data_IF_436776110915
#
_entry.id   IF_436776110915
#
_cell.length_a   1.000
_cell.length_b   1.000
_cell.length_c   1.000
_cell.angle_alpha   90.00
_cell.angle_beta   90.00
_cell.angle_gamma   90.00
#
_symmetry.space_group_name_H-M   'P 1'
#
loop_
_entity.id
_entity.type
_entity.pdbx_description
1 polymer ?
#
# COMPACT_ATOMS: atom_id res chain seq x y z
N UNK A 1 -53.25 -39.16 38.24
CA UNK A 1 -51.54 -38.51 38.69
C UNK A 1 -51.36 -36.99 37.50
N UNK A 2 -51.54 -35.80 37.64
CA UNK A 2 -51.29 -34.91 36.80
C UNK A 2 -49.89 -34.83 37.61
N UNK A 3 -49.09 -34.58 37.45
CA UNK A 3 -47.73 -33.54 37.04
C UNK A 3 -47.13 -32.89 36.65
N UNK A 4 -47.32 -31.55 37.06
CA UNK A 4 -46.45 -29.96 36.36
C UNK A 4 -45.44 -30.02 35.49
N UNK A 5 -45.48 -29.18 34.52
CA UNK A 5 -44.74 -28.55 33.77
C UNK A 5 -43.87 -27.57 34.03
N UNK A 6 -42.62 -27.30 34.48
CA UNK A 6 -42.07 -26.25 34.63
C UNK A 6 -41.09 -25.79 34.09
N UNK A 7 -41.89 -24.56 33.68
CA UNK A 7 -40.82 -22.95 32.51
C UNK A 7 -39.79 -22.87 33.08
N UNK A 8 -38.63 -23.10 33.36
CA UNK A 8 -37.84 -21.83 34.02
C UNK A 8 -37.78 -20.28 33.26
N UNK A 9 -37.70 -19.48 33.79
CA UNK A 9 -37.31 -18.12 32.92
C UNK A 9 -36.41 -18.00 33.71
N UNK A 10 -34.81 -17.97 32.49
CA UNK A 10 -33.92 -17.22 33.11
C UNK A 10 -34.24 -15.36 32.83
N UNK A 11 -33.73 -14.88 33.61
CA UNK A 11 -33.72 -13.00 33.81
C UNK A 11 -32.42 -12.96 33.19
N UNK A 12 -32.96 -11.76 32.14
CA UNK A 12 -32.42 -11.08 30.98
C UNK A 12 -31.48 -10.04 32.01
N UNK A 13 -30.24 -9.90 31.95
CA UNK A 13 -29.18 -9.13 32.80
C UNK A 13 -29.04 -8.32 32.09
N UNK A 14 -29.95 -7.10 32.55
CA UNK A 14 -30.11 -5.69 31.83
C UNK A 14 -28.48 -4.72 32.45
N UNK A 15 -27.36 -5.04 31.19
CA UNK A 15 -26.89 -3.71 31.30
C UNK A 15 -26.51 -2.86 31.12
N UNK A 16 -26.62 -1.43 31.94
CA UNK A 16 -26.51 -0.45 31.39
C UNK A 16 -25.45 0.30 31.51
N UNK A 17 -25.26 0.51 30.22
CA UNK A 17 -23.99 1.38 29.69
C UNK A 17 -24.11 2.63 30.45
N UNK A 18 -23.24 3.28 31.62
CA UNK A 18 -23.11 4.84 31.71
C UNK A 18 -22.55 5.49 30.59
N UNK A 19 -23.48 6.16 29.90
CA UNK A 19 -22.92 7.13 28.87
C UNK A 19 -21.96 7.97 29.71
N UNK A 20 -20.77 8.41 29.32
CA UNK A 20 -19.77 9.28 29.73
C UNK A 20 -19.85 10.39 28.67
N UNK A 21 -20.44 11.50 29.34
CA UNK A 21 -20.21 12.99 28.07
C UNK A 21 -18.81 13.65 28.25
N UNK A 22 -18.54 13.36 26.98
CA UNK A 22 -17.59 14.58 26.82
C UNK A 22 -17.71 15.12 26.38
N UNK A 23 -17.45 16.50 27.17
CA UNK A 23 -17.35 17.97 26.93
C UNK A 23 -16.66 18.75 26.05
N UNK A 24 -16.52 18.91 24.58
CA UNK A 24 -15.78 18.95 23.22
C UNK A 24 -15.84 21.04 23.87
N UNK A 25 -14.41 21.67 24.79
CA UNK A 25 -13.88 22.51 24.58
C UNK A 25 -12.87 23.27 23.73
N UNK A 26 -13.65 23.79 22.69
CA UNK A 26 -12.75 24.00 21.48
C UNK A 26 -12.09 25.38 21.67
N UNK A 27 -10.50 25.67 21.85
CA UNK A 27 -10.07 26.47 21.60
C UNK A 27 -9.62 26.78 20.38
N UNK A 28 -9.59 28.17 19.62
CA UNK A 28 -9.70 28.74 18.41
C UNK A 28 -8.26 29.70 18.93
N UNK A 29 -7.43 28.96 18.19
CA UNK A 29 -6.18 29.94 17.90
C UNK A 29 -5.86 30.16 16.69
N UNK A 30 -6.22 31.44 16.04
CA UNK A 30 -5.47 32.23 15.03
C UNK A 30 -4.77 32.38 14.82
N UNK A 31 -3.43 32.34 14.45
CA UNK A 31 -2.71 32.54 14.18
C UNK A 31 -2.17 33.68 12.80
N UNK A 32 -2.45 34.95 12.94
CA UNK A 32 -2.09 35.87 11.87
C UNK A 32 -0.59 36.01 11.05
N UNK A 33 0.23 35.92 10.56
CA UNK A 33 1.53 36.41 9.91
C UNK A 33 1.17 37.36 8.92
N UNK A 34 1.27 38.74 9.46
CA UNK A 34 1.38 39.93 8.65
C UNK A 34 2.63 40.05 8.11
N UNK A 35 2.02 40.38 6.70
CA UNK A 35 3.44 40.30 5.54
C UNK A 35 3.80 42.13 5.78
N UNK A 36 5.00 42.35 5.57
CA UNK A 36 5.77 43.55 5.64
C UNK A 36 6.46 43.74 4.43
N UNK A 37 5.99 44.43 3.31
CA UNK A 37 6.98 44.42 2.06
C UNK A 37 7.67 46.08 2.64
N UNK A 38 8.35 46.68 2.18
CA UNK A 38 8.94 48.03 2.50
C UNK A 38 9.81 47.87 0.75
N UNK A 39 9.41 48.89 -0.22
CA UNK A 39 9.65 49.72 -0.83
C UNK A 39 11.36 50.04 -1.28
N UNK A 40 11.40 49.82 -2.76
CA UNK A 40 12.83 50.63 -2.95
C UNK A 40 12.53 52.08 -3.54
N UNK A 41 14.02 52.47 -2.66
CA UNK A 41 14.28 53.73 -3.77
C UNK A 41 15.71 54.04 -3.97
N UNK A 42 16.28 54.42 -5.09
CA UNK A 42 17.56 54.50 -5.50
C UNK A 42 19.00 55.34 -5.34
N UNK A 43 19.88 54.94 -5.55
CA UNK A 43 20.63 56.40 -5.18
C UNK A 43 22.44 56.17 -5.59
N UNK A 44 23.03 56.49 -7.27
CA UNK A 44 24.34 56.14 -7.38
C UNK A 44 25.00 56.95 -6.59
N UNK A 45 26.41 56.69 -6.38
CA UNK A 45 27.18 57.61 -5.72
C UNK A 45 28.74 56.51 -5.60
N UNK A 46 29.32 56.96 -7.17
CA UNK A 46 31.01 56.47 -7.58
C UNK A 46 32.12 57.01 -6.27
N UNK A 47 32.68 56.39 -5.97
CA UNK A 47 34.08 56.90 -5.24
C UNK A 47 34.98 55.73 -5.72
N UNK A 48 36.22 55.87 -6.29
CA UNK A 48 37.63 55.18 -6.75
C UNK A 48 38.48 56.07 -5.55
N UNK A 49 39.73 54.77 -4.99
CA UNK A 49 40.28 55.39 -4.88
C UNK A 49 41.76 53.76 -5.02
N UNK A 50 42.25 53.81 -5.90
CA UNK A 50 43.30 52.80 -6.16
C UNK A 50 44.77 53.38 -5.21
N UNK A 51 45.54 52.83 -4.47
CA UNK A 51 46.70 53.08 -4.67
C UNK A 51 47.50 51.74 -4.60
N UNK A 52 48.20 51.42 -5.37
CA UNK A 52 48.88 50.49 -5.32
C UNK A 52 50.16 50.70 -5.48
N UNK A 53 51.49 50.14 -5.17
CA UNK A 53 52.86 49.74 -5.32
C UNK A 53 53.83 49.74 -4.18
N UNK A 54 54.38 49.01 -3.99
CA UNK A 54 55.34 48.51 -3.91
C UNK A 54 56.09 46.97 -3.86
N UNK A 55 55.68 46.05 -4.67
CA UNK A 55 56.99 45.70 -5.84
C UNK A 55 58.46 45.00 -4.59
N UNK A 56 58.60 43.89 -4.54
CA UNK A 56 59.91 42.81 -3.73
C UNK A 56 59.55 41.76 -3.10
N UNK A 57 59.89 40.87 -3.28
CA UNK A 57 59.61 39.87 -2.17
C UNK A 57 58.66 38.45 -2.47
N UNK A 58 58.27 38.36 -3.26
CA UNK A 58 56.88 37.60 -3.33
C UNK A 58 57.04 35.97 -3.52
N UNK A 59 58.12 36.16 -4.23
CA UNK A 59 58.15 34.63 -4.42
C UNK A 59 59.08 33.45 -4.22
N UNK A 60 59.79 33.88 -2.83
CA UNK A 60 60.49 32.84 -1.90
C UNK A 60 59.65 32.63 -0.86
N UNK A 61 59.01 33.62 -0.27
CA UNK A 61 58.02 33.00 1.03
C UNK A 61 57.01 32.00 0.39
N UNK A 62 55.94 31.71 -0.49
CA UNK A 62 55.01 30.81 -0.60
C UNK A 62 55.78 29.38 -0.53
N UNK A 63 56.88 28.99 -1.20
CA UNK A 63 56.91 27.57 -1.24
C UNK A 63 57.71 27.18 -0.13
N UNK A 64 58.38 28.37 1.28
CA UNK A 64 58.53 28.11 2.27
C UNK A 64 57.46 27.99 3.46
N UNK A 65 56.46 28.54 3.09
CA UNK A 65 55.19 28.10 3.71
C UNK A 65 54.62 26.95 3.64
N UNK A 66 54.48 26.37 2.19
CA UNK A 66 53.75 25.56 1.73
C UNK A 66 55.00 24.09 1.86
N UNK A 67 55.79 24.04 2.06
CA UNK A 67 56.70 22.98 2.45
C UNK A 67 56.94 22.36 4.28
N UNK A 68 56.90 23.55 5.12
CA UNK A 68 56.68 23.30 6.45
C UNK A 68 55.94 22.90 7.08
N UNK A 69 54.93 22.36 6.50
CA UNK A 69 53.29 21.63 7.14
C UNK A 69 53.32 19.94 6.94
N UNK A 70 54.58 19.62 6.42
CA UNK A 70 54.77 17.92 6.33
C UNK A 70 54.97 17.72 7.71
N UNK A 71 54.15 17.91 8.82
CA UNK A 71 53.78 17.24 9.91
C UNK A 71 53.25 15.53 9.47
N UNK A 72 54.05 14.48 9.88
CA UNK A 72 53.46 13.36 9.76
C UNK A 72 53.07 13.13 11.00
N UNK A 73 51.75 13.08 10.84
CA UNK A 73 51.16 12.51 12.03
C UNK A 73 50.66 11.55 11.47
N UNK A 74 50.46 10.23 12.01
CA UNK A 74 49.65 9.17 11.81
C UNK A 74 48.15 9.83 11.37
N UNK A 75 47.60 9.71 10.55
CA UNK A 75 46.10 9.39 10.09
C UNK A 75 46.30 8.11 10.40
N UNK A 76 45.75 7.90 11.87
CA UNK A 76 44.83 6.82 11.60
C UNK A 76 43.30 7.05 11.74
N UNK A 77 43.18 6.82 10.34
CA UNK A 77 41.92 6.84 9.92
C UNK A 77 41.46 5.71 10.81
N UNK A 78 40.70 5.05 11.67
CA UNK A 78 40.01 4.59 12.27
C UNK A 78 39.05 4.48 11.28
N UNK A 79 39.17 3.47 10.27
CA UNK A 79 38.10 2.55 9.92
C UNK A 79 37.27 1.87 10.89
N UNK A 80 36.09 2.61 11.50
CA UNK A 80 35.44 2.17 12.35
C UNK A 80 34.91 0.97 11.22
N UNK A 81 35.27 -0.23 11.41
CA UNK A 81 34.77 -1.06 11.15
C UNK A 81 33.55 -1.13 11.70
N UNK A 82 32.40 -1.26 10.34
CA UNK A 82 30.64 -0.76 10.49
C UNK A 82 30.91 -2.67 11.12
N UNK A 83 30.29 -2.97 12.04
CA UNK A 83 29.81 -3.70 13.03
C UNK A 83 28.59 -4.12 11.95
N UNK A 84 28.76 -5.40 11.55
CA UNK A 84 27.79 -6.02 10.41
C UNK A 84 26.75 -5.72 11.05
N UNK A 85 26.23 -5.21 10.10
CA UNK A 85 24.10 -4.64 10.88
C UNK A 85 23.70 -6.05 10.77
N UNK A 86 23.44 -6.23 11.63
CA UNK A 86 22.23 -7.48 11.87
C UNK A 86 21.31 -7.67 11.03
N UNK A 87 21.20 -8.93 10.32
CA UNK A 87 20.23 -8.57 9.19
C UNK A 87 18.63 -8.31 9.56
N UNK A 88 18.18 -7.12 9.22
CA UNK A 88 16.84 -6.64 9.25
C UNK A 88 15.80 -7.83 10.27
N UNK A 89 15.07 -7.84 10.70
CA UNK A 89 14.19 -8.79 11.32
C UNK A 89 13.12 -8.23 10.82
N UNK A 90 12.56 -9.02 9.95
CA UNK A 90 11.03 -8.83 9.35
C UNK A 90 10.60 -9.07 10.33
N UNK A 91 10.24 -9.39 11.34
CA UNK A 91 9.23 -9.90 11.88
C UNK A 91 8.25 -8.48 12.58
N UNK A 92 9.80 -7.44 13.35
CA UNK A 92 9.56 -6.38 13.65
C UNK A 92 9.02 -5.66 12.99
N UNK A 93 9.08 -5.87 11.77
CA UNK A 93 8.54 -4.80 10.87
C UNK A 93 7.18 -5.28 10.34
N UNK A 94 6.88 -6.07 10.18
CA UNK A 94 5.98 -6.79 10.31
C UNK A 94 4.73 -6.39 11.23
N UNK A 95 5.24 -6.35 12.71
CA UNK A 95 4.67 -5.92 13.72
C UNK A 95 4.57 -4.44 13.31
N UNK A 96 5.33 -4.00 13.04
CA UNK A 96 5.34 -2.34 13.13
C UNK A 96 3.92 -2.28 11.70
N UNK A 97 4.22 -2.67 10.85
CA UNK A 97 2.52 -2.46 10.16
C UNK A 97 1.39 -2.58 10.68
N UNK A 98 1.49 -3.69 11.24
CA UNK A 98 0.07 -4.42 11.90
C UNK A 98 -0.37 -3.34 12.63
N UNK A 99 0.55 -2.65 13.35
CA UNK A 99 0.28 -1.81 14.77
C UNK A 99 -0.41 -0.51 14.18
N UNK A 100 -0.57 -0.08 12.78
CA UNK A 100 -0.61 1.10 11.84
C UNK A 100 -1.86 0.64 11.15
N UNK A 101 -2.47 -0.78 10.67
CA UNK A 101 -3.31 -1.08 10.12
C UNK A 101 -5.39 -0.73 10.35
N UNK A 102 -5.14 -0.65 12.20
CA UNK A 102 -6.18 0.09 12.67
C UNK A 102 -6.03 1.38 13.11
N UNK A 103 -7.70 2.03 12.54
CA UNK A 103 -7.50 3.46 13.02
C UNK A 103 -8.64 4.28 12.57
N UNK A 104 -9.72 4.32 13.56
CA UNK A 104 -11.18 4.89 13.67
C UNK A 104 -11.07 6.33 12.61
N UNK A 105 -10.25 6.57 12.04
CA UNK A 105 -10.21 8.22 11.51
C UNK A 105 -10.14 7.85 9.85
N UNK A 106 -9.73 6.81 9.76
CA UNK A 106 -9.67 6.37 8.26
C UNK A 106 -10.71 5.38 7.71
N UNK A 107 -11.70 5.75 6.69
CA UNK A 107 -12.57 4.88 6.08
C UNK A 107 -13.58 3.99 6.72
N UNK A 108 -12.86 2.39 6.66
CA UNK A 108 -14.03 1.63 7.47
C UNK A 108 -12.92 1.27 8.57
N UNK A 109 -12.34 2.15 9.77
CA UNK A 109 -11.41 1.81 10.61
C UNK A 109 -10.19 1.24 10.25
N UNK A 110 -9.59 0.83 9.23
CA UNK A 110 -8.50 0.27 8.53
C UNK A 110 -7.91 0.64 7.42
N UNK A 111 -6.73 1.03 7.67
CA UNK A 111 -5.93 1.02 6.46
C UNK A 111 -5.55 -0.57 5.99
N UNK A 112 -5.69 -1.63 6.33
CA UNK A 112 -5.63 -2.96 5.71
C UNK A 112 -6.22 -2.68 4.38
N UNK A 113 -6.94 -2.36 3.54
CA UNK A 113 -7.77 -3.00 1.96
C UNK A 113 -6.37 -1.95 1.82
N UNK A 114 -6.33 -0.73 1.76
CA UNK A 114 -5.52 -0.02 1.07
C UNK A 114 -3.97 0.19 0.87
N UNK A 115 -3.33 -1.21 1.89
CA UNK A 115 -1.92 -1.77 1.73
C UNK A 115 -2.08 -2.59 0.93
N UNK A 116 -3.47 -3.41 1.40
CA UNK A 116 -3.35 -4.54 -0.09
C UNK A 116 -3.28 -4.13 -1.46
N UNK A 117 -3.83 -3.13 -1.35
CA UNK A 117 -4.26 -2.59 -2.81
C UNK A 117 -2.76 -1.83 -3.34
N UNK A 118 -2.40 -1.17 -2.52
CA UNK A 118 -1.09 -0.60 -2.76
C UNK A 118 -0.08 -1.77 -3.10
N UNK A 119 0.10 -2.80 -2.05
CA UNK A 119 1.05 -4.08 -2.89
C UNK A 119 0.82 -4.79 -4.30
N UNK A 120 -0.69 -5.09 -4.05
CA UNK A 120 -0.97 -5.19 -5.59
C UNK A 120 -0.77 -4.27 -6.58
N UNK A 121 -1.00 -2.85 -7.26
CA UNK A 121 -0.62 -1.76 -7.75
C UNK A 121 0.73 -1.80 -7.53
N UNK A 122 1.47 -1.76 -7.11
CA UNK A 122 2.90 -1.55 -6.72
C UNK A 122 3.96 -3.13 -7.83
N UNK A 123 2.90 -4.37 -7.64
CA UNK A 123 3.53 -5.82 -8.41
C UNK A 123 2.64 -5.69 -9.82
N UNK A 124 1.39 -5.27 -9.60
CA UNK A 124 0.64 -5.25 -11.08
C UNK A 124 0.66 -4.54 -12.32
N UNK A 125 1.92 -4.20 -12.39
CA UNK A 125 2.91 -3.14 -13.58
C UNK A 125 3.81 -4.13 -14.36
N UNK A 126 3.78 -5.52 -14.02
CA UNK A 126 5.09 -6.53 -14.56
C UNK A 126 4.20 -6.78 -15.76
N UNK A 127 5.58 -6.99 -16.58
CA UNK A 127 5.01 -7.71 -18.19
C UNK A 127 6.01 -8.44 -18.29
N UNK A 128 6.05 -9.54 -18.87
CA UNK A 128 6.50 -10.66 -18.84
C UNK A 128 7.35 -10.78 -20.32
N UNK A 129 7.12 -10.29 -20.91
CA UNK A 129 7.25 -9.77 -22.22
C UNK A 129 8.56 -8.56 -22.68
N UNK A 130 8.34 -7.54 -22.02
CA UNK A 130 9.41 -6.40 -21.78
C UNK A 130 9.98 -6.60 -20.41
N UNK A 131 10.12 -7.63 -19.38
CA UNK A 131 10.33 -8.24 -18.35
C UNK A 131 10.63 -6.61 -17.13
N UNK A 132 10.07 -6.16 -17.04
CA UNK A 132 10.13 -4.65 -16.15
C UNK A 132 8.94 -4.46 -15.57
N UNK A 133 8.70 -3.52 -14.70
CA UNK A 133 7.46 -3.16 -13.78
C UNK A 133 7.39 -4.25 -12.73
N UNK A 134 6.12 -4.68 -12.15
CA UNK A 134 6.73 -5.26 -11.00
C UNK A 134 6.83 -4.68 -9.57
N UNK A 135 7.17 -5.63 -8.32
CA UNK A 135 7.28 -5.32 -7.16
C UNK A 135 8.92 -4.38 -6.64
N UNK A 136 9.60 -4.99 -7.79
CA UNK A 136 10.99 -4.42 -7.35
C UNK A 136 10.99 -3.31 -7.85
N UNK A 137 12.13 -2.24 -7.38
CA UNK A 137 12.53 -0.66 -7.78
C UNK A 137 11.31 0.14 -7.01
N UNK A 138 10.11 -0.21 -6.59
CA UNK A 138 9.41 0.89 -6.07
C UNK A 138 8.76 1.95 -6.64
N UNK A 139 8.92 2.18 -7.55
CA UNK A 139 8.60 2.93 -8.85
C UNK A 139 7.36 3.70 -8.77
N UNK A 140 6.46 3.53 -7.97
CA UNK A 140 5.13 4.08 -7.63
C UNK A 140 5.93 5.34 -6.29
N UNK A 141 6.94 5.86 -6.19
CA UNK A 141 7.64 6.54 -5.80
C UNK A 141 7.69 8.04 -6.05
N UNK A 142 7.78 7.63 -7.52
CA UNK A 142 8.21 8.91 -8.32
C UNK A 142 7.19 9.31 -9.29
N UNK A 143 6.71 10.56 -9.84
CA UNK A 143 5.97 11.43 -10.44
C UNK A 143 5.05 10.61 -11.69
N UNK A 144 6.06 10.05 -12.42
CA UNK A 144 5.29 9.22 -13.78
C UNK A 144 4.73 8.34 -13.33
N UNK A 145 4.26 6.99 -12.29
CA UNK A 145 3.81 5.95 -11.77
C UNK A 145 2.86 6.47 -10.89
N UNK A 146 3.17 7.06 -9.97
CA UNK A 146 2.33 7.81 -8.76
C UNK A 146 1.14 8.38 -9.12
N UNK A 147 1.00 9.08 -10.52
CA UNK A 147 0.12 9.92 -11.06
C UNK A 147 -0.65 9.66 -12.26
N UNK A 148 -0.40 7.96 -11.91
CA UNK A 148 -1.52 7.00 -13.44
C UNK A 148 -3.18 7.45 -12.10
N UNK A 149 -3.98 7.59 -13.45
CA UNK A 149 -5.23 7.57 -12.64
C UNK A 149 -5.89 6.40 -12.09
N UNK A 150 -5.26 4.89 -12.69
CA UNK A 150 -5.82 3.54 -11.85
C UNK A 150 -4.71 3.73 -10.44
N UNK A 151 -4.15 4.34 -10.06
CA UNK A 151 -3.04 4.71 -8.57
C UNK A 151 -3.73 5.46 -7.65
N UNK A 152 -4.66 6.20 -8.25
CA UNK A 152 -5.18 7.62 -7.57
C UNK A 152 -5.81 6.95 -5.96
N UNK A 153 -5.57 7.67 -4.79
CA UNK A 153 -5.83 7.56 -3.40
C UNK A 153 -4.37 6.92 -2.55
N UNK A 154 -3.69 5.77 -3.31
CA UNK A 154 -2.40 4.99 -3.18
C UNK A 154 -1.55 5.79 -1.97
N UNK A 155 -1.04 7.24 -2.11
CA UNK A 155 -0.51 8.33 -1.70
C UNK A 155 -0.77 8.18 -0.15
N UNK A 156 -1.80 7.98 0.13
CA UNK A 156 -2.31 7.66 1.53
C UNK A 156 -1.98 6.19 2.13
N UNK A 157 -1.60 5.73 1.66
CA UNK A 157 -1.00 4.11 2.04
C UNK A 157 0.29 4.80 1.98
N UNK A 158 0.99 5.26 0.97
CA UNK A 158 2.55 5.51 0.58
C UNK A 158 2.89 6.65 2.06
N UNK A 159 1.84 7.41 2.33
CA UNK A 159 2.39 8.10 3.56
C UNK A 159 2.12 7.67 4.86
N UNK A 160 1.41 6.92 4.61
CA UNK A 160 1.08 5.91 5.95
C UNK A 160 2.35 4.91 5.98
N UNK A 161 2.75 4.69 5.26
CA UNK A 161 3.59 3.40 5.34
C UNK A 161 4.89 4.45 5.75
N UNK A 162 5.66 5.48 5.41
CA UNK A 162 6.64 6.49 6.11
C UNK A 162 6.83 5.97 7.16
N UNK A 163 6.15 5.98 8.38
CA UNK A 163 6.17 5.72 9.72
C UNK A 163 7.02 4.76 9.89
N UNK A 164 6.62 3.45 9.43
CA UNK A 164 7.23 2.06 9.57
C UNK A 164 8.61 2.71 8.85
N UNK A 165 8.66 2.84 7.33
CA UNK A 165 9.95 3.31 6.83
C UNK A 165 10.85 4.20 7.55
N UNK A 166 10.69 4.92 8.36
CA UNK A 166 11.54 6.08 9.48
C UNK A 166 11.84 4.76 10.70
N UNK A 167 11.41 4.12 10.89
CA UNK A 167 11.81 3.10 11.90
C UNK A 167 12.78 1.89 11.65
N UNK A 168 12.83 1.54 10.12
CA UNK A 168 13.41 0.68 9.46
C UNK A 168 14.02 1.14 8.48
N UNK A 169 15.11 1.96 8.39
CA UNK A 169 15.59 2.80 6.98
C UNK A 169 16.22 1.87 6.17
N UNK A 170 16.46 1.07 6.46
CA UNK A 170 17.65 -0.13 5.63
C UNK A 170 16.33 -1.04 4.63
N UNK A 171 15.10 -1.38 5.46
CA UNK A 171 13.81 -1.77 4.41
C UNK A 171 13.56 -0.99 3.29
N UNK A 172 13.66 -1.28 1.94
CA UNK A 172 13.16 -0.96 0.53
C UNK A 172 11.74 -0.48 0.67
N UNK A 173 11.51 0.30 -0.35
CA UNK A 173 10.28 0.52 -0.01
C UNK A 173 9.30 -0.65 -0.86
N UNK A 174 10.25 -1.39 -1.93
CA UNK A 174 8.94 -2.55 -2.46
C UNK A 174 8.93 -3.97 -1.47
N UNK A 175 9.95 -3.85 -0.62
CA UNK A 175 9.75 -4.83 0.64
C UNK A 175 8.95 -4.47 1.59
N UNK A 176 9.30 -3.02 2.31
CA UNK A 176 8.11 -2.73 2.90
C UNK A 176 6.58 -2.58 2.56
N UNK A 177 6.04 -2.73 0.71
CA UNK A 177 4.58 -2.60 0.66
C UNK A 177 4.26 -3.83 0.12
N UNK A 178 5.34 -4.63 0.36
CA UNK A 178 4.75 -6.11 0.07
C UNK A 178 4.41 -6.78 0.97
N UNK A 179 5.42 -6.32 2.55
CA UNK A 179 4.93 -7.23 3.51
C UNK A 179 3.94 -6.30 3.97
N UNK A 180 3.70 -4.83 3.68
CA UNK A 180 2.38 -4.51 4.09
C UNK A 180 1.11 -4.95 3.92
N UNK A 181 1.08 -5.70 2.43
CA UNK A 181 0.13 -6.39 1.65
C UNK A 181 -0.10 -7.34 2.71
N UNK A 182 0.89 -8.24 2.70
CA UNK A 182 1.32 -9.62 3.63
C UNK A 182 0.41 -9.50 5.31
N UNK A 183 0.72 -8.12 5.75
CA UNK A 183 -0.06 -7.79 6.81
C UNK A 183 -1.29 -7.58 6.70
N UNK A 184 -1.58 -6.92 6.20
CA UNK A 184 -2.86 -6.42 5.94
C UNK A 184 -4.05 -8.01 5.54
N UNK A 185 -3.28 -8.59 4.49
CA UNK A 185 -4.10 -10.21 4.51
C UNK A 185 -4.46 -10.80 5.78
N UNK A 186 -3.18 -10.93 6.68
CA UNK A 186 -2.77 -11.94 7.78
C UNK A 186 -4.28 -11.34 8.54
N UNK A 187 -3.55 -9.64 9.08
CA UNK A 187 -4.19 -9.14 10.64
C UNK A 187 -5.59 -8.67 10.07
N UNK A 188 -6.15 -8.98 9.01
CA UNK A 188 -7.47 -8.93 8.38
C UNK A 188 -8.43 -10.22 8.54
N UNK A 189 -7.55 -11.28 8.94
CA UNK A 189 -8.19 -12.98 9.13
C UNK A 189 -7.57 -13.53 7.57
N UNK A 190 -7.23 -13.27 7.49
CA UNK A 190 -6.75 -14.00 5.89
C UNK A 190 -5.84 -15.40 5.87
N UNK A 191 -5.40 -15.68 4.89
CA UNK A 191 -4.39 -16.85 5.12
C UNK A 191 -3.14 -16.43 5.13
N UNK A 192 -1.89 -16.93 6.14
CA UNK A 192 -0.40 -16.86 5.65
C UNK A 192 -0.09 -16.94 4.63
N UNK A 193 0.43 -15.66 4.18
CA UNK A 193 1.25 -15.56 3.05
C UNK A 193 2.96 -15.83 2.91
N UNK A 194 3.22 -16.59 2.51
CA UNK A 194 4.67 -17.02 1.82
C UNK A 194 5.31 -15.26 1.38
N UNK A 195 6.15 -14.82 2.47
CA UNK A 195 6.70 -13.87 1.61
C UNK A 195 8.24 -13.97 1.57
N UNK A 196 9.56 -13.02 0.60
CA UNK A 196 10.69 -13.20 0.54
C UNK A 196 10.68 -11.63 0.51
N UNK A 197 11.89 -11.37 1.27
CA UNK A 197 13.17 -10.00 0.89
C UNK A 197 13.53 -10.30 -0.37
N UNK A 198 14.32 -9.11 -0.61
CA UNK A 198 15.43 -8.62 -1.74
C UNK A 198 14.79 -8.08 -2.81
N UNK A 199 13.29 -6.77 -2.52
CA UNK A 199 13.41 -5.93 -3.68
C UNK A 199 14.51 -5.06 -3.48
N UNK A 200 15.23 -3.87 -4.05
CA UNK A 200 15.88 -3.42 -4.47
C UNK A 200 14.87 -1.90 -4.50
N UNK A 201 15.06 -0.65 -4.60
CA UNK A 201 14.86 0.37 -4.58
C UNK A 201 15.38 0.94 -6.15
N UNK A 202 14.97 1.26 -7.05
CA UNK A 202 15.01 1.88 -8.28
C UNK A 202 14.69 3.42 -8.28
N UNK A 203 15.30 4.14 -9.90
CA UNK A 203 15.09 5.03 -10.31
C UNK A 203 14.06 5.34 -10.95
N UNK A 204 13.37 6.56 -11.62
CA UNK A 204 12.24 6.94 -12.07
C UNK A 204 12.40 7.03 -12.94
N UNK A 205 13.42 6.10 -13.53
CA UNK A 205 13.33 5.57 -15.18
C UNK A 205 12.91 4.01 -15.66
N UNK A 206 13.23 3.42 -14.55
CA UNK A 206 12.22 2.12 -13.93
C UNK A 206 10.66 2.05 -14.27
N UNK A 207 9.99 3.28 -14.01
CA UNK A 207 8.80 3.85 -14.11
C UNK A 207 7.91 2.73 -15.59
N UNK A 208 7.01 1.80 -14.60
CA UNK A 208 6.27 1.65 -16.39
C UNK A 208 5.79 2.62 -16.47
N UNK A 209 5.14 2.52 -17.98
CA UNK A 209 4.49 3.30 -18.74
C UNK A 209 2.74 2.94 -17.78
N UNK A 210 1.49 3.97 -18.06
CA UNK A 210 0.33 3.81 -17.67
C UNK A 210 -0.71 2.63 -18.68
N UNK A 211 -1.56 2.31 -18.28
CA UNK A 211 -2.13 1.66 -19.24
C UNK A 211 -2.34 0.02 -18.81
N UNK A 212 -0.76 -0.60 -17.58
CA UNK A 212 -0.46 -2.08 -17.45
C UNK A 212 -1.66 -2.60 -16.03
N UNK A 213 -1.99 -1.85 -15.11
CA UNK A 213 -3.21 -1.96 -14.52
C UNK A 213 -4.68 -2.08 -15.15
N UNK A 214 -5.46 -2.99 -14.37
CA UNK A 214 -6.89 -3.58 -15.12
C UNK A 214 -7.76 -2.77 -14.64
N UNK A 215 -9.09 -2.32 -16.01
CA UNK A 215 -9.71 -1.19 -16.22
C UNK A 215 -11.10 -1.95 -15.14
N UNK A 216 -11.42 -1.49 -14.09
CA UNK A 216 -13.12 -1.83 -13.88
C UNK A 216 -13.92 -1.92 -14.36
N UNK A 217 -14.16 -0.23 -15.66
CA UNK A 217 -15.58 -0.74 -16.22
C UNK A 217 -15.53 -1.89 -17.44
N UNK A 218 -14.48 -2.12 -17.67
CA UNK A 218 -14.56 -3.17 -18.54
C UNK A 218 -15.11 -4.74 -18.20
N UNK A 219 -16.38 -4.89 -18.80
CA UNK A 219 -17.44 -6.05 -18.18
C UNK A 219 -17.18 -7.41 -19.07
N UNK A 220 -15.87 -7.54 -19.47
CA UNK A 220 -15.61 -8.56 -20.73
C UNK A 220 -13.95 -9.60 -19.72
N UNK A 221 -14.52 -11.02 -19.73
CA UNK A 221 -13.30 -11.78 -18.92
C UNK A 221 -12.13 -11.30 -19.90
N UNK A 222 -11.97 -11.13 -21.18
CA UNK A 222 -10.65 -11.36 -22.11
C UNK A 222 -9.89 -10.31 -21.64
N UNK A 223 -10.57 -8.48 -21.31
CA UNK A 223 -9.63 -7.74 -20.68
C UNK A 223 -9.36 -7.91 -19.44
N UNK A 224 -9.76 -8.48 -18.60
CA UNK A 224 -8.69 -9.31 -17.14
C UNK A 224 -7.67 -10.69 -17.52
N UNK A 225 -8.08 -11.30 -18.91
CA UNK A 225 -6.66 -12.13 -19.02
C UNK A 225 -5.45 -11.37 -20.04
N UNK A 226 -5.94 -9.99 -20.78
CA UNK A 226 -5.39 -9.76 -21.40
C UNK A 226 -3.37 -9.21 -20.33
N UNK A 227 -4.75 -8.51 -19.78
CA UNK A 227 -3.65 -7.95 -18.38
C UNK A 227 -2.92 -8.92 -17.45
N UNK A 228 -3.58 -10.35 -16.84
CA UNK A 228 -3.13 -10.95 -16.08
C UNK A 228 -2.08 -12.20 -16.99
N UNK A 229 -2.38 -12.50 -18.29
CA UNK A 229 -1.57 -13.69 -18.64
C UNK A 229 -0.24 -12.89 -19.29
N UNK A 230 0.30 -11.62 -19.23
CA UNK A 230 1.31 -10.57 -19.03
C UNK A 230 2.13 -10.66 -17.63
N UNK A 231 1.26 -10.73 -16.40
CA UNK A 231 1.88 -10.94 -15.40
C UNK A 231 2.16 -12.55 -15.04
N UNK A 232 1.82 -13.65 -16.20
CA UNK A 232 1.99 -15.26 -15.74
C UNK A 232 0.89 -15.82 -14.85
N UNK A 233 -0.22 -15.06 -14.91
CA UNK A 233 -1.36 -16.02 -14.13
C UNK A 233 -2.20 -16.39 -15.34
N UNK A 234 -3.05 -17.46 -14.53
CA UNK A 234 -4.14 -18.23 -14.99
C UNK A 234 -5.32 -18.25 -14.58
N UNK A 235 -6.31 -18.34 -15.35
CA UNK A 235 -8.08 -18.39 -14.89
C UNK A 235 -7.73 -18.16 -13.59
N UNK A 236 -7.67 -19.37 -13.03
CA UNK A 236 -7.73 -19.63 -11.55
C UNK A 236 -7.24 -18.31 -10.53
N UNK A 237 -5.93 -18.21 -10.80
CA UNK A 237 -5.15 -17.07 -10.06
C UNK A 237 -5.99 -15.68 -10.16
N UNK A 238 -6.05 -15.31 -11.48
CA UNK A 238 -6.92 -14.08 -11.68
C UNK A 238 -8.39 -14.02 -10.72
N UNK A 239 -9.39 -15.03 -10.50
CA UNK A 239 -10.32 -15.31 -9.33
C UNK A 239 -9.90 -15.45 -8.35
N UNK A 240 -8.70 -16.06 -7.70
CA UNK A 240 -8.22 -16.41 -6.90
C UNK A 240 -8.15 -14.28 -5.88
N UNK A 241 -7.48 -14.28 -6.80
CA UNK A 241 -7.21 -12.51 -6.08
C UNK A 241 -7.50 -11.45 -6.53
N UNK A 242 -8.95 -11.79 -7.10
CA UNK A 242 -10.33 -11.05 -6.85
C UNK A 242 -10.93 -11.09 -5.98
N UNK A 243 -10.80 -12.26 -5.06
CA UNK A 243 -11.37 -12.44 -3.76
C UNK A 243 -10.92 -10.98 -2.73
N UNK A 244 -9.71 -10.75 -2.88
CA UNK A 244 -9.08 -9.42 -2.31
C UNK A 244 -10.67 -8.12 -2.11
N UNK A 245 -11.32 -7.99 -3.20
CA UNK A 245 -12.48 -7.34 -3.25
C UNK A 245 -13.42 -7.90 -2.22
N UNK A 246 -13.46 -8.44 -1.19
CA UNK A 246 -13.70 -8.59 0.05
C UNK A 246 -13.45 -7.89 1.13
N UNK A 247 -12.41 -6.95 0.92
CA UNK A 247 -11.88 -5.98 1.44
C UNK A 247 -12.14 -4.47 1.09
N UNK A 248 -12.40 -3.43 1.75
CA UNK A 248 -12.90 -2.02 1.61
C UNK A 248 -13.68 -1.82 1.04
N UNK A 249 -13.54 -0.53 0.02
CA UNK A 249 -14.21 0.20 -1.05
C UNK A 249 -13.97 0.78 -1.85
N UNK A 250 -15.05 1.16 -3.53
CA UNK A 250 -14.44 2.18 -3.75
C UNK A 250 -15.05 3.61 -3.29
N UNK A 251 -14.10 4.62 -4.08
CA UNK A 251 -14.72 6.16 -3.79
C UNK A 251 -14.35 6.66 -4.51
N UNK A 252 -15.14 7.41 -5.02
CA UNK A 252 -16.08 8.54 -6.14
C UNK A 252 -14.80 9.33 -6.79
N UNK A 253 -13.38 10.24 -5.71
CA UNK A 253 -12.79 10.83 -6.04
C UNK A 253 -11.53 10.11 -6.33
N UNK A 254 -11.93 8.56 -6.12
CA UNK A 254 -10.74 8.03 -6.58
C UNK A 254 -10.94 6.99 -8.14
N UNK A 255 -11.49 6.25 -7.93
CA UNK A 255 -11.83 5.28 -9.10
C UNK A 255 -13.00 5.69 -9.42
N UNK A 256 -13.95 6.95 -9.22
CA UNK A 256 -15.13 7.05 -9.69
C UNK A 256 -16.54 5.62 -9.17
N UNK A 257 -16.25 5.14 -9.11
CA UNK A 257 -17.22 4.06 -7.98
C UNK A 257 -17.17 4.61 -6.99
N UNK A 258 -18.41 3.59 -6.22
CA UNK A 258 -18.74 4.04 -4.84
C UNK A 258 -19.16 2.97 -4.08
N UNK A 259 -18.37 2.87 -2.98
CA UNK A 259 -19.12 1.64 -2.00
C UNK A 259 -19.16 0.49 -1.72
N UNK A 260 -18.79 -0.28 -0.98
CA UNK A 260 -18.34 -1.60 -0.35
C UNK A 260 -18.61 -2.91 -1.27
N UNK A 261 -17.98 -3.85 -1.68
CA UNK A 261 -18.39 -5.15 -1.67
C UNK A 261 -19.25 -6.15 -0.78
N UNK A 262 -19.04 -6.10 0.39
CA UNK A 262 -18.80 -6.49 1.45
C UNK A 262 -19.55 -6.30 2.36
N UNK A 263 -20.33 -7.03 3.43
CA UNK A 263 -20.98 -6.10 4.83
C UNK A 263 -19.49 -5.63 5.76
N UNK A 264 -18.36 -6.32 5.76
CA UNK A 264 -17.51 -6.78 6.69
C UNK A 264 -16.17 -6.49 5.94
N UNK A 265 -15.68 -4.93 5.39
CA UNK A 265 -14.56 -4.69 4.24
C UNK A 265 -13.50 -4.59 4.98
N UNK A 266 -13.58 -5.13 6.17
CA UNK A 266 -12.19 -5.24 7.26
C UNK A 266 -12.23 -6.54 7.36
N UNK A 267 -12.79 -7.55 7.35
CA UNK A 267 -12.76 -8.89 7.53
C UNK A 267 -12.19 -9.91 6.10
N UNK A 268 -11.02 -10.58 5.85
CA UNK A 268 -10.71 -11.17 4.39
C UNK A 268 -11.47 -12.76 4.53
N UNK A 269 -12.72 -12.64 3.88
CA UNK A 269 -13.32 -13.94 3.84
C UNK A 269 -13.63 -14.36 2.25
N UNK A 270 -14.35 -15.75 2.20
CA UNK A 270 -14.84 -15.29 0.72
C UNK A 270 -16.27 -15.24 0.45
N UNK A 271 -16.26 -14.08 1.13
CA UNK A 271 -18.18 -13.08 1.35
C UNK A 271 -17.91 -12.88 -0.28
N UNK A 272 -16.94 -11.70 -0.73
CA UNK A 272 -16.78 -11.59 -2.41
C UNK A 272 -17.31 -12.65 -3.21
N UNK A 273 -17.31 -14.15 -2.89
CA UNK A 273 -17.69 -14.92 -4.33
C UNK A 273 -19.42 -14.88 -3.52
N UNK A 274 -19.41 -15.16 -2.24
CA UNK A 274 -20.44 -15.77 -2.12
C UNK A 274 -22.11 -14.98 -2.21
N UNK A 275 -21.46 -13.30 -2.21
CA UNK A 275 -22.46 -11.93 -2.32
C UNK A 275 -23.18 -11.86 -3.75
N UNK A 276 -21.64 -12.32 -4.89
CA UNK A 276 -21.29 -12.12 -6.28
C UNK A 276 -22.64 -12.89 -6.85
N UNK A 277 -22.56 -14.09 -6.59
CA UNK A 277 -23.69 -15.37 -6.68
C UNK A 277 -24.98 -15.40 -6.13
N UNK A 278 -24.97 -14.71 -4.99
CA UNK A 278 -26.38 -15.18 -3.99
C UNK A 278 -27.17 -14.15 -3.69
N UNK A 279 -26.59 -12.48 -4.67
CA UNK A 279 -27.41 -11.69 -4.33
C UNK A 279 -27.96 -11.40 -5.75
N UNK A 280 -28.82 -10.62 -6.11
CA UNK A 280 -29.48 -9.97 -7.10
C UNK A 280 -28.89 -8.71 -7.81
N UNK A 281 -27.82 -8.81 -8.27
CA UNK A 281 -27.38 -7.28 -8.80
C UNK A 281 -28.27 -6.68 -10.15
N UNK A 282 -28.83 -5.85 -9.83
CA UNK A 282 -28.89 -4.32 -10.84
C UNK A 282 -27.92 -3.24 -11.19
N UNK A 283 -28.09 -2.32 -11.89
CA UNK A 283 -27.58 -1.21 -12.59
C UNK A 283 -27.55 -0.26 -11.71
N UNK A 284 -27.22 0.36 -10.89
CA UNK A 284 -27.06 1.51 -10.23
C UNK A 284 -27.84 2.61 -11.47
N UNK A 285 -27.96 3.04 -10.89
CA UNK A 285 -29.11 4.41 -11.51
C UNK A 285 -28.05 5.74 -10.72
N UNK A 286 -27.09 6.13 -11.40
CA UNK A 286 -26.41 7.40 -10.56
C UNK A 286 -25.69 8.27 -11.44
N UNK A 287 -24.36 9.69 -11.07
CA UNK A 287 -23.87 10.21 -12.09
C UNK A 287 -22.40 9.28 -12.05
N UNK A 288 -22.07 8.39 -11.65
CA UNK A 288 -20.96 7.90 -11.82
C UNK A 288 -20.60 7.13 -12.81
N UNK A 289 -19.44 6.19 -13.03
CA UNK A 289 -19.47 4.65 -14.18
C UNK A 289 -20.31 3.45 -13.56
N UNK A 290 -20.72 2.64 -15.02
CA UNK A 290 -21.62 1.88 -14.62
C UNK A 290 -20.88 0.75 -13.26
N UNK A 291 -21.98 1.02 -12.96
CA UNK A 291 -21.87 -0.08 -11.54
C UNK A 291 -22.80 -0.59 -11.13
N UNK A 292 -23.08 -1.88 -10.15
CA UNK A 292 -24.41 -2.67 -10.00
C UNK A 292 -24.09 -2.77 -8.29
N UNK A 293 -25.52 -2.49 -7.94
CA UNK A 293 -26.24 -2.53 -6.53
C UNK A 293 -26.75 -3.65 -6.10
N UNK A 294 -26.42 -4.23 -4.87
CA UNK A 294 -28.16 -5.27 -4.78
C UNK A 294 -28.95 -4.82 -4.49
N UNK A 295 -30.30 -5.52 -4.91
CA UNK A 295 -31.40 -4.73 -5.46
C UNK A 295 -32.34 -4.73 -4.36
N UNK A 296 -32.27 -5.47 -3.15
CA UNK A 296 -32.30 -5.36 -1.91
C UNK A 296 -32.37 -4.41 -0.55
N UNK A 297 -31.27 -4.57 -0.26
CA UNK A 297 -30.79 -3.28 0.43
C UNK A 297 -29.86 -2.09 -0.19
N UNK A 298 -29.40 -2.21 -1.43
CA UNK A 298 -28.72 -1.27 -2.14
C UNK A 298 -26.91 -0.64 -1.50
N UNK A 299 -26.79 -1.51 -0.28
CA UNK A 299 -25.67 -1.42 0.13
C UNK A 299 -24.64 -1.71 -0.09
N UNK A 300 -24.21 -3.06 -1.03
CA UNK A 300 -23.27 -3.70 -1.40
C UNK A 300 -23.24 -3.33 -2.84
N UNK A 301 -21.63 -2.99 -3.52
CA UNK A 301 -22.01 -3.03 -4.83
C UNK A 301 -20.95 -3.99 -5.49
N UNK A 302 -21.07 -3.95 -7.00
CA UNK A 302 -19.75 -5.36 -8.20
C UNK A 302 -19.69 -4.22 -8.78
N UNK A 303 -18.36 -4.31 -9.80
CA UNK A 303 -18.02 -3.74 -10.19
C UNK A 303 -18.43 -4.42 -11.68
N UNK A 304 -17.98 -3.78 -13.27
CA UNK A 304 -18.21 -4.60 -13.99
C UNK A 304 -17.17 -5.63 -14.68
N UNK A 305 -16.42 -5.36 -14.20
CA UNK A 305 -15.36 -6.51 -14.06
C UNK A 305 -15.30 -7.74 -13.11
N UNK A 306 -16.10 -7.40 -11.72
CA UNK A 306 -16.34 -8.53 -11.09
C UNK A 306 -17.31 -9.18 -11.48
N UNK A 307 -18.68 -8.67 -11.94
CA UNK A 307 -19.73 -9.08 -12.85
C UNK A 307 -19.45 -9.86 -13.83
N UNK A 308 -18.11 -9.69 -14.25
CA UNK A 308 -17.25 -10.25 -15.75
C UNK A 308 -17.59 -11.88 -15.38
N UNK A 309 -16.67 -11.95 -14.33
CA UNK A 309 -16.45 -13.17 -13.55
C UNK A 309 -17.13 -14.09 -13.51
N UNK A 310 -18.48 -13.61 -13.31
CA UNK A 310 -19.55 -14.31 -12.96
C UNK A 310 -20.07 -14.72 -13.86
N UNK A 311 -20.30 -14.08 -15.40
CA UNK A 311 -20.51 -14.60 -16.43
C UNK A 311 -20.12 -15.56 -17.35
N UNK A 312 -18.13 -15.25 -17.33
CA UNK A 312 -17.71 -16.25 -18.42
C UNK A 312 -17.47 -17.56 -17.63
N UNK A 313 -17.50 -18.49 -18.78
CA UNK A 313 -17.65 -19.73 -18.19
C UNK A 313 -16.72 -20.33 -17.29
N UNK A 314 -15.54 -20.36 -17.70
CA UNK A 314 -14.27 -20.85 -17.20
C UNK A 314 -13.86 -19.78 -15.69
N UNK A 315 -14.09 -18.52 -16.03
CA UNK A 315 -13.92 -18.09 -14.74
C UNK A 315 -15.26 -18.01 -13.44
N UNK A 316 -16.24 -18.40 -13.90
CA UNK A 316 -17.49 -18.84 -13.08
C UNK A 316 -16.82 -19.93 -12.60
N UNK A 317 -16.33 -21.13 -13.25
CA UNK A 317 -16.20 -22.42 -12.07
C UNK A 317 -15.60 -22.25 -10.82
N UNK A 318 -14.07 -21.03 -11.11
CA UNK A 318 -13.57 -21.10 -9.81
C UNK A 318 -14.47 -19.86 -8.82
N UNK A 319 -15.23 -19.32 -9.27
CA UNK A 319 -16.11 -18.49 -8.93
C UNK A 319 -17.42 -18.96 -7.45
N UNK A 320 -18.01 -20.18 -8.12
CA UNK A 320 -18.49 -20.98 -7.45
C UNK A 320 -17.99 -22.01 -6.39
N UNK A 321 -16.62 -22.35 -6.92
CA UNK A 321 -15.51 -23.28 -6.06
C UNK A 321 -15.48 -22.30 -4.57
N UNK A 322 -14.45 -20.82 -4.59
CA UNK A 322 -14.52 -20.35 -3.84
C UNK A 322 -15.73 -19.75 -2.96
N UNK A 323 -16.84 -19.74 -3.53
CA UNK A 323 -18.34 -19.34 -3.15
C UNK A 323 -18.49 -20.27 -2.40
N UNK A 324 -18.24 -21.80 -2.70
CA UNK A 324 -18.41 -23.31 -1.35
C UNK A 324 -17.44 -22.92 -0.41
N UNK A 325 -16.11 -22.70 -0.67
CA UNK A 325 -14.90 -23.64 -0.02
C UNK A 325 -14.23 -22.64 0.30
N UNK A 326 -13.95 -21.85 1.26
CA UNK A 326 -13.25 -20.93 1.95
C UNK A 326 -12.00 -21.12 2.29
N UNK A 327 -11.30 -22.09 2.59
CA UNK A 327 -10.39 -23.07 2.63
C UNK A 327 -9.62 -22.99 1.30
N UNK A 328 -10.34 -23.55 0.27
CA UNK A 328 -9.78 -23.79 -0.63
C UNK A 328 -9.09 -22.38 -1.21
N UNK A 329 -10.23 -21.41 -1.28
CA UNK A 329 -9.93 -19.71 -1.92
C UNK A 329 -9.02 -19.26 -0.96
N UNK A 330 -8.57 -19.50 0.53
CA UNK A 330 -7.60 -19.22 1.26
C UNK A 330 -6.51 -19.67 0.81
N UNK A 331 -5.77 -20.99 0.20
CA UNK A 331 -4.73 -21.62 -0.20
C UNK A 331 -4.22 -21.16 -1.11
N UNK A 332 -5.38 -21.34 -2.37
CA UNK A 332 -4.81 -20.74 -3.75
C UNK A 332 -4.78 -19.19 -3.56
N UNK A 333 -5.78 -18.67 -3.19
CA UNK A 333 -4.94 -16.98 -2.93
C UNK A 333 -4.11 -16.64 -2.45
N UNK A 334 -3.65 -17.02 -1.26
CA UNK A 334 -1.87 -17.22 0.06
C UNK A 334 -1.02 -17.34 -1.77
N UNK A 335 -0.93 -18.30 -2.57
CA UNK A 335 -0.21 -18.67 -3.51
C UNK A 335 0.20 -17.88 -4.79
N UNK A 336 -1.27 -16.96 -4.99
CA UNK A 336 -1.36 -16.26 -6.19
C UNK A 336 -0.70 -14.94 -5.57
N UNK A 337 -1.31 -14.62 -4.34
CA UNK A 337 -0.75 -13.16 -3.85
C UNK A 337 0.77 -13.21 -3.70
N UNK A 338 1.12 -14.83 -3.09
CA UNK A 338 3.25 -14.40 -3.55
C UNK A 338 3.65 -14.54 -4.57
N UNK A 339 3.04 -15.36 -5.64
CA UNK A 339 3.12 -15.47 -7.11
C UNK A 339 3.48 -13.35 -7.18
N UNK A 340 2.39 -12.97 -7.31
CA UNK A 340 1.57 -11.32 -7.22
C UNK A 340 3.33 -10.83 -6.99
N UNK A 341 3.60 -10.96 -5.72
CA UNK A 341 4.12 -9.83 -4.76
C UNK A 341 5.90 -10.42 -4.97
N UNK A 342 5.98 -11.15 -5.82
CA UNK A 342 7.68 -11.78 -6.27
C UNK A 342 7.81 -11.45 -7.35
N UNK A 343 6.76 -11.07 -8.49
CA UNK A 343 6.71 -9.98 -10.03
C UNK A 343 8.07 -9.22 -10.06
N UNK A 344 8.93 -9.23 -10.43
CA UNK A 344 9.78 -8.53 -11.44
C UNK A 344 11.32 -8.42 -10.37
N UNK A 345 11.07 -9.48 -9.52
CA UNK A 345 12.31 -9.50 -8.53
C UNK A 345 13.02 -10.93 -8.89
N UNK A 346 14.00 -11.09 -8.52
CA UNK A 346 15.19 -11.97 -8.76
C UNK A 346 15.92 -12.44 -7.70
N UNK A 347 15.43 -13.60 -6.89
CA UNK A 347 15.73 -13.89 -5.78
C UNK A 347 16.87 -15.12 -6.13
N UNK A 348 18.04 -15.15 -5.36
CA UNK A 348 18.74 -16.27 -5.08
C UNK A 348 18.36 -17.63 -4.40
N UNK A 349 18.69 -18.79 -5.17
CA UNK A 349 17.98 -20.27 -4.73
C UNK A 349 17.67 -20.44 -3.28
N UNK A 350 18.65 -19.66 -2.41
CA UNK A 350 18.54 -20.00 -1.38
C UNK A 350 17.44 -18.84 -0.30
N UNK A 351 17.15 -17.91 -1.35
CA UNK A 351 16.10 -16.92 -0.04
C UNK A 351 16.01 -17.93 0.65
N UNK A 352 15.72 -16.72 1.72
CA UNK A 352 15.08 -17.19 3.28
C UNK A 352 13.46 -16.83 2.82
N UNK A 353 12.72 -17.63 2.95
CA UNK A 353 11.28 -17.54 2.99
C UNK A 353 10.46 -17.76 4.06
N UNK A 354 9.57 -16.13 4.13
CA UNK A 354 9.11 -15.92 5.33
C UNK A 354 8.17 -16.65 5.66
N UNK A 355 7.10 -17.00 6.66
CA UNK A 355 5.70 -16.77 7.62
C UNK A 355 6.02 -16.34 8.77
N UNK A 356 4.83 -14.87 8.65
CA UNK A 356 5.15 -14.20 9.47
C UNK A 356 3.96 -14.71 10.61
N UNK A 357 3.83 -14.09 12.07
CA UNK A 357 2.64 -14.46 12.89
C UNK A 357 1.77 -13.27 13.41
N UNK A 358 1.06 -13.40 12.55
CA UNK A 358 0.18 -12.29 12.81
C UNK A 358 0.09 -12.21 14.44
N UNK A 359 -0.47 -10.33 14.75
CA UNK A 359 -0.65 -10.06 16.13
C UNK A 359 -1.60 -10.22 16.52
N UNK A 360 -2.81 -10.46 15.56
CA UNK A 360 -3.89 -10.78 16.13
C UNK A 360 -4.66 -12.10 16.62
N UNK A 361 -3.72 -13.10 15.64
CA UNK A 361 -3.80 -14.58 15.93
C UNK A 361 -3.77 -15.09 17.36
#
# INVERSE_FOLDING_TARGET
MLASRVLLRSPLATVARRAVAVSSVRATAARAYTSQASSSSGGAGKSLFIAALAAGAGAAGYHFYAESQKSTLPVVVAAAAEKPKEPLDYQKVYNAIAAIIEDENYDDGSYGPVFLRLAWHASGTYDVNAKDGGSNFATMRFKPEAGHGANAGLGIARERLNRVKDQFPEISYGDLWTLAGVAAIQELGGPIVNWRAGRVDGEEDHSPPDGRLPDAARADGQHSRDIFYKMGFNDQEIVALLGAHALGRCHKDRSGFDGPWTASPTVFTNDFYTELLGRKWVERKWSGPKQFEDKESKSLMMLPADMAMAKDKEFRKWVEIYAKDSNKFFEDFAKAAQKLFELGVKFEDNAKVYQFKPTNA
#
